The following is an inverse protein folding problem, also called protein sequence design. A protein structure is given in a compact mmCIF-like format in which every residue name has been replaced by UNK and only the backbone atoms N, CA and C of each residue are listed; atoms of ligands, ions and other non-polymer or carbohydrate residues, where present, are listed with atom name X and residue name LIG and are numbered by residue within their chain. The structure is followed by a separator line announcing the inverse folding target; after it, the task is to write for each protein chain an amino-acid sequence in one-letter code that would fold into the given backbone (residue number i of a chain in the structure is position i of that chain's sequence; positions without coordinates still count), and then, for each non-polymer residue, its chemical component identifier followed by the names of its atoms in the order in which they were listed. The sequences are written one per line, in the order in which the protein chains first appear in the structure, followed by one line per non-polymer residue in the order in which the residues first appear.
data_IF_751531447978
#
_entry.id   IF_751531447978
#
_cell.length_a   1.000
_cell.length_b   1.000
_cell.length_c   1.000
_cell.angle_alpha   90.00
_cell.angle_beta   90.00
_cell.angle_gamma   90.00
#
_symmetry.space_group_name_H-M   'P 1'
#
loop_
_entity.id
_entity.type
_entity.pdbx_description
1 polymer ?
#
# COMPACT_ATOMS: atom_id res chain seq x y z
N UNK A 1 13.74 6.69 0.76
CA UNK A 1 13.56 8.53 1.25
C UNK A 1 14.59 9.02 0.71
N UNK A 2 14.22 9.21 -1.14
CA UNK A 2 15.38 10.48 -1.60
C UNK A 2 15.33 11.80 -1.62
N UNK A 3 15.96 12.61 -1.08
CA UNK A 3 15.66 13.89 -0.86
C UNK A 3 16.98 15.20 -1.63
N UNK A 4 16.58 15.98 -1.84
CA UNK A 4 17.55 17.46 -2.60
C UNK A 4 18.71 17.18 -1.86
N UNK A 5 18.71 17.24 -0.53
CA UNK A 5 19.93 17.57 0.63
C UNK A 5 20.83 15.80 0.64
N UNK A 6 19.97 14.91 0.31
CA UNK A 6 20.39 13.44 0.72
C UNK A 6 21.13 13.32 -0.90
N UNK A 7 20.98 13.88 -1.85
CA UNK A 7 21.24 13.39 -3.09
C UNK A 7 22.61 14.50 -3.72
N UNK A 8 22.45 15.93 -2.78
CA UNK A 8 23.79 16.87 -2.93
C UNK A 8 24.91 16.20 -2.02
N UNK A 9 24.11 15.66 -0.58
CA UNK A 9 25.55 14.91 -0.35
C UNK A 9 26.13 13.74 -0.61
N UNK A 10 25.22 12.87 -1.46
CA UNK A 10 25.36 11.59 -1.77
C UNK A 10 26.65 12.19 -3.08
N UNK A 11 26.14 12.62 -3.60
CA UNK A 11 27.06 13.33 -5.09
C UNK A 11 28.43 13.64 -4.53
N UNK A 12 28.77 14.70 -3.35
CA UNK A 12 29.46 15.10 -2.46
C UNK A 12 30.77 13.96 -2.09
N UNK A 13 29.76 13.10 -1.90
CA UNK A 13 31.15 11.71 -1.30
C UNK A 13 31.51 10.89 -2.39
N UNK A 14 30.82 10.60 -3.56
CA UNK A 14 31.11 9.88 -4.03
C UNK A 14 32.36 10.98 -4.86
N UNK A 15 32.45 12.12 -4.93
CA UNK A 15 33.50 12.70 -5.86
C UNK A 15 34.65 13.02 -4.79
N UNK A 16 34.70 12.90 -3.70
CA UNK A 16 35.25 12.88 -2.46
C UNK A 16 35.43 14.67 -2.55
N UNK A 17 34.73 15.21 -2.22
CA UNK A 17 35.02 16.69 -2.15
C UNK A 17 33.48 17.46 -1.42
N UNK A 18 33.66 18.46 -0.92
CA UNK A 18 32.63 19.23 -0.45
C UNK A 18 31.46 19.45 -1.13
N UNK A 19 30.64 19.72 -0.01
CA UNK A 19 29.25 20.09 -1.16
C UNK A 19 29.56 21.81 -1.79
N UNK A 20 29.25 21.86 -2.84
CA UNK A 20 29.60 23.16 -3.80
C UNK A 20 28.19 24.15 -3.83
N UNK A 21 28.51 25.21 -4.54
CA UNK A 21 27.58 26.01 -5.24
C UNK A 21 26.36 26.11 -5.50
N UNK A 22 26.52 24.95 -6.79
CA UNK A 22 25.69 24.22 -7.71
C UNK A 22 24.72 23.48 -7.07
N UNK A 23 24.86 22.79 -5.67
CA UNK A 23 24.16 21.88 -4.94
C UNK A 23 23.53 22.19 -3.93
N UNK A 24 24.58 23.33 -3.48
CA UNK A 24 23.35 24.37 -2.37
C UNK A 24 22.14 25.18 -3.34
N UNK A 25 22.38 25.50 -4.09
CA UNK A 25 21.41 26.48 -4.80
C UNK A 25 20.60 25.47 -5.29
N UNK A 26 20.53 24.36 -5.86
CA UNK A 26 19.71 23.56 -6.11
C UNK A 26 18.87 23.29 -4.47
N UNK A 27 19.76 22.78 -3.49
CA UNK A 27 18.77 22.52 -2.78
C UNK A 27 18.20 23.99 -1.72
N UNK A 28 18.39 24.85 -1.75
CA UNK A 28 17.65 25.90 -1.72
C UNK A 28 16.27 26.56 -2.43
N UNK A 29 16.84 26.17 -3.53
CA UNK A 29 15.25 26.28 -4.68
C UNK A 29 14.21 25.12 -4.30
N UNK A 30 14.90 24.24 -4.33
CA UNK A 30 13.83 23.32 -3.14
C UNK A 30 12.92 23.61 -2.03
N UNK A 31 14.06 24.22 -1.24
CA UNK A 31 13.51 24.44 0.15
C UNK A 31 12.73 25.76 -0.23
N UNK A 32 12.82 26.84 -1.31
CA UNK A 32 11.65 27.65 -1.89
C UNK A 32 10.36 27.17 -2.44
N UNK A 33 10.28 26.26 -2.85
CA UNK A 33 9.07 24.92 -3.66
C UNK A 33 8.64 24.68 -2.37
N UNK A 34 9.12 24.70 -0.97
CA UNK A 34 8.39 23.73 -0.34
C UNK A 34 7.16 24.08 0.37
N UNK A 35 6.94 25.17 0.38
CA UNK A 35 5.84 26.29 0.65
C UNK A 35 4.43 25.55 0.37
N UNK A 36 4.01 25.96 -1.23
CA UNK A 36 3.28 25.33 -1.82
C UNK A 36 2.76 23.61 -1.43
N UNK A 37 3.85 23.00 -1.51
CA UNK A 37 4.07 21.55 -0.56
C UNK A 37 3.29 21.00 0.61
N UNK A 38 3.82 22.11 1.62
CA UNK A 38 3.28 22.09 3.03
C UNK A 38 1.90 22.66 3.52
N UNK A 39 1.81 24.19 2.33
CA UNK A 39 0.66 24.15 2.27
C UNK A 39 -0.28 23.30 1.76
N UNK A 40 -0.22 22.78 0.68
CA UNK A 40 -1.06 21.61 0.75
C UNK A 40 -1.44 20.65 1.29
N UNK A 41 -0.28 20.00 1.80
CA UNK A 41 -0.17 18.92 2.98
C UNK A 41 -1.01 19.11 4.59
N UNK A 42 -1.15 20.64 4.89
CA UNK A 42 -1.37 20.86 5.80
C UNK A 42 -3.24 21.08 5.59
N UNK A 43 -3.43 21.74 4.04
CA UNK A 43 -4.60 21.49 3.58
C UNK A 43 -5.28 20.28 4.09
N UNK A 44 -4.56 19.59 3.42
CA UNK A 44 -5.02 17.86 3.00
C UNK A 44 -5.70 17.39 4.73
N UNK A 45 -4.48 17.97 5.60
CA UNK A 45 -4.65 16.95 6.55
C UNK A 45 -6.15 17.81 7.48
N UNK A 46 -5.90 19.28 7.46
CA UNK A 46 -7.05 19.92 7.97
C UNK A 46 -8.48 19.26 7.65
N UNK A 47 -8.58 19.20 6.05
CA UNK A 47 -10.49 18.43 5.42
C UNK A 47 -9.67 17.08 5.20
N UNK A 48 -9.23 15.93 5.88
CA UNK A 48 -8.92 15.15 6.25
C UNK A 48 -10.57 14.16 5.42
N UNK A 49 -11.21 14.38 6.83
CA UNK A 49 -12.19 13.25 7.39
C UNK A 49 -13.01 13.56 6.38
N UNK A 50 -13.63 15.09 6.32
CA UNK A 50 -14.82 15.61 5.11
C UNK A 50 -14.05 14.86 3.98
N UNK A 51 -13.24 14.75 3.26
CA UNK A 51 -12.48 14.34 1.84
C UNK A 51 -13.04 12.71 1.90
N UNK A 52 -12.26 11.85 2.80
CA UNK A 52 -12.52 10.55 3.54
C UNK A 52 -14.14 9.71 3.29
N UNK A 53 -14.90 10.91 3.69
CA UNK A 53 -16.38 11.21 4.18
C UNK A 53 -16.86 10.65 2.91
N UNK A 54 -16.87 12.20 2.17
CA UNK A 54 -17.61 12.12 0.75
C UNK A 54 -16.52 11.18 -0.35
N UNK A 55 -15.82 11.09 -0.09
CA UNK A 55 -15.26 10.16 -0.97
C UNK A 55 -15.74 8.55 -0.75
N UNK A 56 -15.58 8.24 0.27
CA UNK A 56 -16.63 6.61 0.59
C UNK A 56 -18.26 6.56 0.33
N UNK A 57 -18.46 8.21 0.60
CA UNK A 57 -20.10 7.58 0.14
C UNK A 57 -20.49 7.74 -1.59
N UNK A 58 -19.44 8.58 -1.91
CA UNK A 58 -19.55 8.68 -3.49
C UNK A 58 -19.36 7.43 -4.23
N UNK A 59 -18.45 6.02 -3.58
CA UNK A 59 -18.09 4.82 -3.97
C UNK A 59 -18.84 4.07 -3.74
N UNK A 60 -19.86 4.26 -2.30
CA UNK A 60 -21.07 3.29 -1.90
C UNK A 60 -22.17 3.38 -2.66
N UNK A 61 -22.34 5.07 -2.95
CA UNK A 61 -23.81 4.83 -3.74
C UNK A 61 -23.32 4.24 -5.81
N UNK A 62 -22.26 3.93 -5.75
CA UNK A 62 -22.06 3.88 -7.04
C UNK A 62 -22.15 2.02 -7.04
N UNK A 63 -21.26 1.24 -6.47
CA UNK A 63 -21.31 0.06 -6.27
C UNK A 63 -21.54 -0.62 -4.91
N UNK A 64 -22.19 -2.10 -4.68
CA UNK A 64 -22.20 -2.64 -3.58
C UNK A 64 -21.35 -2.09 -2.36
N UNK A 65 -22.31 -1.47 -1.43
CA UNK A 65 -22.11 -1.61 0.04
C UNK A 65 -20.74 -2.11 0.80
N UNK A 66 -19.70 -1.78 0.45
CA UNK A 66 -17.95 -2.05 0.67
C UNK A 66 -17.50 -0.76 1.16
N UNK A 67 -17.44 -0.58 2.35
CA UNK A 67 -16.82 0.04 3.09
C UNK A 67 -15.07 0.02 2.81
N UNK A 68 -14.95 1.06 2.33
CA UNK A 68 -13.41 1.42 2.01
C UNK A 68 -12.72 2.43 2.83
N UNK A 69 -13.50 3.21 3.93
CA UNK A 69 -12.94 3.99 4.38
C UNK A 69 -11.19 4.25 4.67
N UNK A 70 -10.91 2.92 5.28
CA UNK A 70 -9.86 3.00 6.15
C UNK A 70 -8.41 2.92 4.84
N UNK A 71 -8.78 2.22 3.80
CA UNK A 71 -8.16 2.22 2.29
C UNK A 71 -8.00 3.82 2.22
N UNK A 72 -9.01 4.62 2.11
CA UNK A 72 -8.74 6.01 1.91
C UNK A 72 -8.12 6.73 2.73
N UNK A 73 -8.46 6.69 3.90
CA UNK A 73 -7.18 7.11 4.76
C UNK A 73 -6.00 7.01 4.74
N UNK A 74 -5.66 5.71 4.39
CA UNK A 74 -3.97 5.68 4.69
C UNK A 74 -4.00 6.30 3.24
N UNK A 75 -4.17 6.43 2.37
CA UNK A 75 -3.67 6.45 0.66
C UNK A 75 -3.49 8.19 0.88
N UNK A 76 -5.16 8.70 1.51
CA UNK A 76 -4.81 10.20 1.74
C UNK A 76 -3.23 10.75 2.97
N UNK A 77 -3.03 9.98 3.60
CA UNK A 77 -2.05 10.24 4.41
C UNK A 77 -0.21 9.88 3.65
N UNK A 78 -0.45 8.63 2.49
CA UNK A 78 0.71 8.73 2.12
C UNK A 78 0.66 9.73 1.27
N UNK A 79 0.02 10.28 0.42
CA UNK A 79 -0.14 11.83 -0.38
C UNK A 79 0.67 12.63 0.45
N UNK A 80 0.02 12.75 1.86
CA UNK A 80 0.28 14.03 2.77
C UNK A 80 2.50 13.56 3.15
N UNK A 81 2.50 12.54 3.02
CA UNK A 81 3.81 12.14 3.35
C UNK A 81 4.68 12.39 1.93
N UNK A 82 3.78 12.15 0.85
CA UNK A 82 4.45 12.36 -0.10
C UNK A 82 4.66 13.79 -1.12
N UNK A 83 4.08 14.62 0.00
CA UNK A 83 4.23 16.52 -0.70
C UNK A 83 5.11 16.29 0.93
N UNK A 84 5.35 16.13 1.74
CA UNK A 84 6.13 16.81 3.15
C UNK A 84 7.73 16.00 2.67
N UNK A 85 7.80 14.98 2.20
CA UNK A 85 9.01 14.24 1.66
C UNK A 85 9.58 14.79 0.54
N UNK A 86 8.42 15.12 -0.69
CA UNK A 86 8.88 15.67 -2.43
C UNK A 86 9.18 14.42 -2.57
N UNK A 87 8.30 13.12 -2.71
CA UNK A 87 9.23 11.88 -3.16
C UNK A 87 7.66 11.03 -3.37
N UNK A 88 8.03 10.31 -4.43
CA UNK A 88 6.79 8.91 -4.35
C UNK A 88 7.31 8.18 -3.34
N UNK A 89 8.18 7.97 -2.79
CA UNK A 89 8.72 6.84 -1.81
C UNK A 89 8.31 6.27 -0.97
N UNK A 90 6.81 7.07 -0.24
CA UNK A 90 6.29 6.73 0.66
C UNK A 90 5.00 5.71 0.06
N UNK A 91 4.37 6.19 -1.60
CA UNK A 91 3.50 5.36 -1.93
C UNK A 91 4.46 3.97 -2.49
N UNK A 92 5.68 4.16 -3.22
CA UNK A 92 5.82 3.09 -3.62
C UNK A 92 6.56 1.77 -2.57
N UNK A 93 7.14 2.49 -1.09
CA UNK A 93 7.29 1.74 -0.18
C UNK A 93 6.11 0.94 0.40
N UNK A 94 5.24 1.43 0.44
CA UNK A 94 4.18 1.46 1.61
C UNK A 94 2.47 0.93 1.05
N UNK A 95 2.73 1.51 -0.46
CA UNK A 95 0.92 1.31 -1.10
C UNK A 95 1.57 -0.44 -1.88
N UNK A 96 2.44 -0.83 -2.27
CA UNK A 96 2.93 -2.49 -2.38
C UNK A 96 2.96 -3.44 -1.53
N UNK A 97 3.17 -2.71 -0.59
CA UNK A 97 3.08 -3.78 1.37
C UNK A 97 1.19 -3.93 1.45
N UNK A 98 0.94 -3.02 1.48
CA UNK A 98 -0.45 -2.90 1.86
C UNK A 98 -1.34 -3.05 1.12
N UNK A 99 -1.42 -3.63 -0.32
CA UNK A 99 -2.13 -4.59 -1.28
C UNK A 99 -1.87 -5.68 -1.55
N UNK A 100 -0.86 -6.60 -1.22
CA UNK A 100 -0.32 -7.41 -1.26
C UNK A 100 -0.86 -8.46 0.19
N UNK A 101 -1.61 -8.00 1.09
CA UNK A 101 -1.70 -8.34 2.37
C UNK A 101 -3.52 -8.15 2.38
N UNK A 102 -4.20 -7.83 1.40
CA UNK A 102 -5.54 -7.80 1.20
C UNK A 102 -6.19 -8.98 0.76
N UNK A 103 -6.44 -10.29 2.03
CA UNK A 103 -7.38 -11.50 1.72
C UNK A 103 -8.51 -11.05 1.18
N UNK A 104 -8.86 -10.60 0.48
CA UNK A 104 -10.15 -10.16 -0.57
C UNK A 104 -9.92 -10.33 -1.85
N UNK A 105 -11.23 -9.46 -2.67
CA UNK A 105 -11.04 -9.81 -4.08
C UNK A 105 -10.74 -8.16 -4.24
N UNK A 106 -9.17 -8.05 -4.14
CA UNK A 106 -8.23 -7.17 -4.90
C UNK A 106 -9.03 -5.98 -5.69
N UNK A 107 -9.47 -6.45 -6.94
CA UNK A 107 -10.14 -5.89 -7.81
C UNK A 107 -11.42 -5.09 -7.17
N UNK A 108 -12.19 -5.31 -6.38
CA UNK A 108 -13.09 -4.24 -5.62
C UNK A 108 -12.23 -3.79 -4.59
N UNK A 109 -11.19 -3.69 -3.87
CA UNK A 109 -10.35 -1.99 -3.14
C UNK A 109 -9.83 -1.60 -4.36
N UNK A 110 -9.20 -2.16 -5.45
CA UNK A 110 -8.24 -1.14 -6.46
C UNK A 110 -9.49 -0.22 -6.98
N UNK A 111 -11.12 -0.43 -7.21
CA UNK A 111 -11.41 -0.04 -7.97
C UNK A 111 -12.19 1.17 -6.97
N UNK A 112 -12.45 1.30 -5.59
CA UNK A 112 -12.28 1.76 -4.99
C UNK A 112 -11.45 2.65 -4.46
N UNK A 113 -10.51 2.53 -4.78
CA UNK A 113 -9.23 3.39 -4.51
C UNK A 113 -8.90 4.51 -5.24
N UNK A 114 -8.81 3.98 -6.80
CA UNK A 114 -9.11 4.78 -7.87
C UNK A 114 -10.34 5.91 -7.99
N UNK A 115 -11.42 5.33 -7.54
CA UNK A 115 -12.49 6.34 -7.47
C UNK A 115 -12.43 7.28 -6.67
N UNK A 116 -12.15 7.00 -5.51
CA UNK A 116 -12.15 7.86 -4.58
C UNK A 116 -11.00 8.98 -4.56
N UNK A 117 -9.64 8.69 -5.46
CA UNK A 117 -8.84 9.30 -5.49
C UNK A 117 -8.89 10.58 -6.88
N UNK A 118 -9.95 9.71 -7.27
CA UNK A 118 -10.48 10.61 -8.77
C UNK A 118 -11.54 11.96 -8.05
N UNK A 119 -12.14 11.54 -7.23
CA UNK A 119 -13.31 12.28 -6.79
C UNK A 119 -12.38 13.71 -5.58
N UNK A 120 -11.31 12.78 -4.96
CA UNK A 120 -10.77 13.68 -4.23
C UNK A 120 -9.92 14.51 -4.81
N UNK A 121 -9.37 14.25 -5.76
CA UNK A 121 -8.47 14.91 -7.12
C UNK A 121 -9.69 16.08 -7.54
N UNK A 122 -10.50 15.65 -7.53
CA UNK A 122 -12.24 16.99 -8.59
C UNK A 122 -12.45 17.28 -7.41
N UNK A 123 -12.16 17.10 -6.12
CA UNK A 123 -13.05 18.00 -5.05
C UNK A 123 -12.70 18.24 -4.30
N UNK A 124 -10.98 18.73 -4.23
CA UNK A 124 -10.20 18.92 -3.18
C UNK A 124 -10.34 20.23 -2.56
N UNK A 125 -10.69 21.36 -3.29
CA UNK A 125 -11.08 22.62 -3.56
C UNK A 125 -9.98 23.55 -3.26
N UNK A 126 -8.36 22.92 -3.42
CA UNK A 126 -7.69 24.17 -3.67
C UNK A 126 -7.28 24.65 -5.02
N UNK A 127 -6.86 25.79 -5.00
CA UNK A 127 -6.42 26.91 -6.65
C UNK A 127 -5.06 26.49 -5.97
N UNK A 128 -4.78 26.85 -7.74
CA UNK A 128 -2.93 27.12 -7.69
C UNK A 128 -2.02 26.35 -7.28
N UNK A 129 -0.82 26.70 -7.24
CA UNK A 129 0.48 25.71 -6.64
C UNK A 129 0.24 24.72 -5.90
N UNK A 130 -0.31 24.87 -4.75
CA UNK A 130 -0.74 23.68 -3.81
C UNK A 130 -1.84 22.58 -4.48
N UNK A 131 -2.54 22.81 -5.40
CA UNK A 131 -3.30 21.84 -6.54
C UNK A 131 -2.35 20.91 -6.99
N UNK A 132 -1.21 22.02 -8.08
CA UNK A 132 -0.57 21.35 -8.55
C UNK A 132 0.57 20.04 -7.90
N UNK A 133 0.71 20.47 -6.57
CA UNK A 133 1.30 19.48 -6.16
C UNK A 133 0.98 17.97 -5.58
N UNK A 134 -0.67 18.73 -5.16
CA UNK A 134 -1.61 17.25 -4.68
C UNK A 134 -1.88 16.50 -5.82
N UNK A 135 -2.17 17.49 -6.83
CA UNK A 135 -2.67 16.42 -8.19
C UNK A 135 -1.63 15.50 -8.76
N UNK A 136 -0.31 16.01 -8.62
CA UNK A 136 0.70 15.33 -8.91
C UNK A 136 1.10 13.98 -8.65
N UNK A 137 0.93 13.67 -7.12
CA UNK A 137 0.90 12.79 -6.29
C UNK A 137 -0.30 11.86 -6.27
N UNK A 138 -1.11 12.61 -6.83
CA UNK A 138 -2.65 11.50 -6.74
C UNK A 138 -2.45 11.26 -7.89
N UNK A 139 -2.08 11.77 -8.99
CA UNK A 139 -1.92 10.64 -10.45
C UNK A 139 -1.15 9.97 -10.39
N UNK A 140 0.20 10.14 -9.68
CA UNK A 140 1.20 8.89 -9.58
C UNK A 140 0.83 7.77 -8.53
N UNK A 141 -0.28 8.14 -7.79
CA UNK A 141 -1.00 7.04 -7.24
C UNK A 141 -1.76 6.09 -7.96
N UNK A 142 -2.84 6.53 -8.51
CA UNK A 142 -3.59 6.63 -9.69
C UNK A 142 -2.43 5.45 -10.68
N UNK A 143 -1.90 6.10 -11.68
CA UNK A 143 -1.18 5.22 -11.78
C UNK A 143 -0.57 4.34 -11.97
N UNK A 144 -0.03 4.04 -10.80
CA UNK A 144 0.66 3.17 -9.58
C UNK A 144 -0.62 1.91 -9.47
N UNK A 145 -1.69 2.49 -9.12
CA UNK A 145 -2.76 0.84 -8.95
C UNK A 145 -3.41 0.82 -10.82
N UNK A 146 -2.93 1.56 -11.15
CA UNK A 146 -3.59 0.64 -12.97
C UNK A 146 -2.48 -0.04 -13.32
N UNK A 147 -1.22 0.37 -13.21
CA UNK A 147 0.21 -0.59 -13.34
C UNK A 147 0.01 -1.99 -12.37
N UNK A 148 -0.78 -1.97 -11.26
CA UNK A 148 -1.06 -3.12 -10.35
C UNK A 148 -1.45 -3.90 -10.57
N UNK A 149 -2.88 -3.19 -11.23
CA UNK A 149 -3.74 -3.71 -11.59
C UNK A 149 -3.60 -5.00 -13.09
N UNK A 150 -2.88 -4.22 -13.62
CA UNK A 150 -2.68 -4.53 -15.35
C UNK A 150 -1.33 -6.13 -14.71
N UNK A 151 -0.69 -5.83 -13.94
CA UNK A 151 0.35 -6.55 -13.43
C UNK A 151 -0.11 -7.87 -12.56
N UNK A 152 -1.33 -8.01 -12.28
CA UNK A 152 -2.35 -9.07 -11.83
C UNK A 152 -2.79 -9.83 -12.62
N UNK A 153 -3.12 -9.12 -13.72
CA UNK A 153 -3.52 -10.01 -14.79
C UNK A 153 -2.22 -10.80 -15.85
N UNK A 154 -1.00 -10.82 -15.43
CA UNK A 154 0.40 -11.18 -16.19
C UNK A 154 0.98 -12.07 -15.52
N UNK A 155 0.82 -12.48 -13.97
CA UNK A 155 1.69 -13.91 -13.78
C UNK A 155 0.65 -14.92 -13.14
N UNK A 156 0.57 -15.79 -14.04
CA UNK A 156 0.92 -17.34 -13.70
C UNK A 156 1.61 -17.87 -14.98
N UNK A 157 2.91 -18.26 -14.41
CA UNK A 157 3.86 -18.64 -15.23
C UNK A 157 3.72 -20.44 -15.69
N UNK A 158 2.73 -20.59 -15.27
CA UNK A 158 1.64 -22.35 -15.27
C UNK A 158 0.70 -21.90 -16.43
N UNK A 159 0.08 -20.67 -16.40
CA UNK A 159 -0.78 -20.51 -17.59
C UNK A 159 -0.50 -20.61 -18.98
N UNK A 160 -0.32 -21.78 -19.35
CA UNK A 160 -0.51 -21.76 -21.53
C UNK A 160 -1.68 -20.93 -22.18
N UNK A 161 -1.27 -19.76 -21.64
CA UNK A 161 -1.85 -18.83 -22.51
C UNK A 161 -3.06 -19.20 -22.76
N UNK A 162 -4.53 -19.22 -21.64
CA UNK A 162 -5.90 -19.40 -21.58
C UNK A 162 -6.01 -17.76 -20.24
N UNK A 163 -6.87 -17.37 -20.84
CA UNK A 163 -7.94 -16.62 -19.36
C UNK A 163 -8.33 -17.43 -18.71
N UNK A 164 -7.89 -16.99 -17.47
CA UNK A 164 -8.70 -18.31 -16.52
C UNK A 164 -10.21 -17.46 -15.87
N UNK A 165 -11.24 -17.65 -15.98
CA UNK A 165 -12.29 -17.29 -15.97
C UNK A 165 -11.93 -17.24 -14.00
N UNK A 166 -12.62 -15.71 -13.76
CA UNK A 166 -13.19 -16.01 -12.42
C UNK A 166 -13.22 -16.98 -11.23
N UNK A 167 -12.22 -17.20 -10.58
CA UNK A 167 -12.43 -17.93 -9.17
C UNK A 167 -13.93 -18.15 -8.87
N UNK A 168 -14.77 -18.71 -9.43
CA UNK A 168 -16.60 -18.62 -9.14
C UNK A 168 -15.83 -19.96 -8.09
N UNK A 169 -16.77 -19.70 -6.51
CA UNK A 169 -16.38 -20.65 -5.56
C UNK A 169 -17.11 -21.60 -6.14
N UNK A 170 -16.81 -22.65 -6.24
CA UNK A 170 -17.61 -23.96 -7.26
C UNK A 170 -17.73 -24.77 -5.50
N UNK A 171 -19.01 -25.04 -5.09
CA UNK A 171 -19.17 -25.95 -3.94
C UNK A 171 -19.32 -27.13 -4.12
N UNK A 172 -18.74 -27.60 -4.84
CA UNK A 172 -18.80 -29.33 -5.29
C UNK A 172 -17.22 -29.58 -4.87
N UNK A 173 -16.13 -28.54 -4.77
CA UNK A 173 -14.97 -28.77 -4.53
C UNK A 173 -14.87 -28.85 -2.78
N UNK A 174 -14.11 -29.87 -2.35
CA UNK A 174 -13.56 -29.70 -1.33
C UNK A 174 -12.94 -28.79 -0.90
N UNK A 175 -13.91 -27.98 0.42
CA UNK A 175 -13.09 -26.50 0.85
C UNK A 175 -11.65 -27.27 1.47
N UNK A 176 -10.24 -26.42 2.00
CA UNK A 176 -9.31 -27.07 2.21
C UNK A 176 -8.89 -27.61 3.58
N UNK A 177 -9.91 -27.12 4.31
CA UNK A 177 -9.99 -27.34 5.55
C UNK A 177 -10.42 -28.92 5.51
N UNK A 178 -11.40 -29.46 5.02
CA UNK A 178 -11.87 -30.74 4.47
C UNK A 178 -10.51 -31.62 4.24
N UNK A 179 -10.01 -30.95 2.95
CA UNK A 179 -8.30 -31.91 2.70
C UNK A 179 -7.41 -31.95 4.01
N UNK A 180 -6.99 -30.87 4.51
CA UNK A 180 -6.36 -31.15 5.47
C UNK A 180 -7.00 -32.20 6.92
N UNK A 181 -8.25 -32.27 6.56
CA UNK A 181 -8.53 -33.24 8.16
C UNK A 181 -8.33 -34.55 7.27
N UNK A 182 -8.63 -34.99 5.84
CA UNK A 182 -8.62 -35.88 4.89
C UNK A 182 -6.84 -36.27 5.31
N UNK A 183 -5.92 -35.58 4.96
CA UNK A 183 -4.60 -36.09 5.14
C UNK A 183 -4.43 -36.07 6.64
N UNK A 184 -5.03 -35.47 7.86
CA UNK A 184 -4.58 -35.75 8.75
C UNK A 184 -5.02 -36.64 9.22
N UNK A 185 -6.19 -37.53 8.97
CA UNK A 185 -6.68 -38.95 8.90
C UNK A 185 -5.75 -40.11 8.73
N UNK A 186 -4.85 -39.82 7.63
CA UNK A 186 -3.75 -41.07 7.18
C UNK A 186 -2.45 -40.53 8.09
N UNK A 187 -2.54 -39.85 8.98
CA UNK A 187 -1.88 -39.74 9.81
C UNK A 187 -1.66 -40.77 11.72
N UNK A 188 -0.78 -41.55 11.69
CA UNK A 188 -1.03 -42.34 12.72
C UNK A 188 -0.89 -41.47 13.91
N UNK A 189 -1.90 -42.62 15.23
CA UNK A 189 -1.94 -41.13 16.38
C UNK A 189 -1.34 -41.30 17.30
N UNK A 190 0.11 -42.62 16.91
CA UNK A 190 1.54 -42.24 17.61
C UNK A 190 2.09 -40.92 16.96
N UNK A 191 2.23 -40.39 15.85
CA UNK A 191 3.05 -39.08 15.69
C UNK A 191 1.91 -38.13 15.93
N UNK A 192 0.71 -38.05 16.34
CA UNK A 192 0.24 -37.20 16.80
C UNK A 192 0.33 -36.82 18.54
N UNK A 193 0.68 -37.99 18.66
CA UNK A 193 0.67 -37.80 20.34
C UNK A 193 2.07 -37.74 21.06
N UNK A 194 3.36 -37.22 19.80
CA UNK A 194 4.48 -36.61 19.71
C UNK A 194 4.41 -34.60 19.75
N UNK A 195 3.18 -34.31 19.42
CA UNK A 195 3.34 -32.70 19.18
C UNK A 195 2.83 -32.54 20.72
N UNK A 196 3.72 -31.18 21.02
CA UNK A 196 3.44 -30.67 22.04
C UNK A 196 2.02 -29.93 22.34
N UNK A 197 1.32 -30.43 23.30
CA UNK A 197 -0.07 -29.97 23.37
C UNK A 197 -0.13 -28.07 24.06
N UNK A 198 1.05 -28.18 24.17
CA UNK A 198 1.43 -26.53 24.42
C UNK A 198 1.96 -25.90 23.17
N UNK A 199 1.92 -25.63 21.74
CA UNK A 199 2.83 -25.32 20.87
C UNK A 199 2.48 -23.73 20.86
N UNK A 200 1.39 -23.33 21.05
CA UNK A 200 0.95 -22.12 20.76
C UNK A 200 1.35 -21.22 22.08
N UNK A 201 1.93 -21.94 22.92
CA UNK A 201 2.19 -21.10 24.49
C UNK A 201 3.80 -21.05 24.30
N UNK A 202 4.45 -22.01 24.01
CA UNK A 202 5.97 -22.58 23.64
C UNK A 202 6.56 -22.64 22.45
N UNK A 203 5.42 -21.38 21.31
CA UNK A 203 6.23 -21.64 19.88
C UNK A 203 7.83 -21.75 20.05
N UNK A 204 8.80 -20.13 20.67
CA UNK A 204 9.77 -20.18 20.52
C UNK A 204 10.76 -21.37 21.17
N UNK A 205 10.24 -21.65 22.25
CA UNK A 205 10.69 -23.12 22.67
C UNK A 205 11.30 -23.95 21.41
N UNK A 206 10.48 -24.96 20.90
CA UNK A 206 10.20 -25.42 20.01
C UNK A 206 10.75 -24.86 18.47
N UNK A 207 10.57 -23.80 18.46
CA UNK A 207 11.35 -23.35 17.37
C UNK A 207 12.84 -22.77 17.30
N UNK A 208 13.03 -22.24 18.36
CA UNK A 208 14.22 -21.46 18.37
C UNK A 208 14.67 -21.68 19.67
N UNK A 209 14.48 -23.02 20.13
CA UNK A 209 15.13 -23.76 21.85
C UNK A 209 14.96 -22.76 22.67
N UNK A 210 14.41 -21.48 23.10
CA UNK A 210 13.93 -20.64 24.23
C UNK A 210 13.47 -21.56 25.13
N UNK A 211 13.99 -21.15 26.67
CA UNK A 211 13.18 -21.68 27.59
C UNK A 211 11.55 -21.98 27.81
N UNK A 212 11.29 -23.05 28.44
CA UNK A 212 9.70 -23.31 28.33
C UNK A 212 9.16 -21.95 29.51
N UNK A 213 8.22 -21.90 29.02
CA UNK A 213 6.93 -21.30 29.86
C UNK A 213 6.21 -21.86 30.30
N UNK A 214 6.07 -22.12 31.89
CA UNK A 214 5.04 -22.76 32.93
C UNK A 214 3.80 -23.01 32.70
#
# INVERSE_FOLDING_TARGET
METSIKTAIATAQTQNRFVNKTELQATFSWVQQAEARIEAAEYLHKNSQLLIDAASQSFSLLKNKVDCTESIRYYLQLIQYCLIADSTDPIDEYLIIGLNQINGDSNLYLSCMMEALNYIQSNQGLTDEAAIQVNRYIDYAINTLVQFRQNQTIIDPTSNGKPEKEKVYDPTVKPFWQQLIEIGAQVPKEEWDKFPRDFARNFEHYMYGAPKEE
#
